data_IF_156892840107
#
_entry.id   IF_156892840107
#
_cell.length_a   1.000
_cell.length_b   1.000
_cell.length_c   1.000
_cell.angle_alpha   90.00
_cell.angle_beta   90.00
_cell.angle_gamma   90.00
#
_symmetry.space_group_name_H-M   'P 1'
#
loop_
_entity.id
_entity.type
_entity.pdbx_description
1 polymer ?
#
# COMPACT_ATOMS: atom_id res chain seq x y z
N UNK A 1 -20.54 -4.60 -2.16
CA UNK A 1 -20.94 -5.28 -3.15
C UNK A 1 -19.45 -4.76 -3.93
N UNK A 2 -19.04 -3.28 -3.81
CA UNK A 2 -17.92 -3.35 -4.70
C UNK A 2 -16.65 -4.02 -4.55
N UNK A 3 -16.40 -3.81 -3.06
CA UNK A 3 -15.27 -4.72 -2.61
C UNK A 3 -15.10 -6.38 -2.72
N UNK A 4 -15.84 -6.64 -2.94
CA UNK A 4 -15.97 -8.26 -3.13
C UNK A 4 -15.63 -8.21 -4.48
N UNK A 5 -16.01 -7.87 -5.51
CA UNK A 5 -15.40 -7.71 -6.83
C UNK A 5 -14.02 -7.48 -7.00
N UNK A 6 -13.88 -6.39 -6.26
CA UNK A 6 -12.69 -5.41 -6.34
C UNK A 6 -11.40 -6.16 -5.78
N UNK A 7 -11.60 -6.68 -4.58
CA UNK A 7 -10.93 -7.14 -3.43
C UNK A 7 -10.31 -8.73 -3.64
N UNK A 8 -11.58 -9.34 -4.04
CA UNK A 8 -11.62 -10.91 -4.13
C UNK A 8 -11.94 -11.60 -5.35
N UNK A 9 -12.78 -11.34 -6.17
CA UNK A 9 -13.18 -12.37 -6.93
C UNK A 9 -12.33 -11.74 -8.38
N UNK A 10 -12.16 -10.56 -8.32
CA UNK A 10 -11.36 -10.49 -9.74
C UNK A 10 -9.64 -10.60 -9.49
N UNK A 11 -9.62 -10.31 -8.31
CA UNK A 11 -7.87 -10.71 -8.06
C UNK A 11 -7.83 -11.92 -8.41
N UNK A 12 -8.72 -12.80 -7.98
CA UNK A 12 -8.60 -14.19 -7.71
C UNK A 12 -8.60 -15.11 -9.08
N UNK A 13 -9.56 -14.50 -10.12
CA UNK A 13 -9.81 -14.58 -10.95
C UNK A 13 -8.19 -14.26 -12.02
N UNK A 14 -7.50 -13.49 -11.78
CA UNK A 14 -6.15 -12.95 -11.88
C UNK A 14 -5.44 -13.70 -12.22
N UNK A 15 -5.41 -14.53 -10.90
CA UNK A 15 -4.51 -15.31 -9.92
C UNK A 15 -4.58 -16.54 -11.01
N UNK A 16 -5.80 -17.10 -11.28
CA UNK A 16 -5.76 -18.26 -12.14
C UNK A 16 -5.42 -18.14 -13.58
N UNK A 17 -4.89 -17.17 -14.15
CA UNK A 17 -4.74 -16.65 -15.62
C UNK A 17 -2.31 -17.06 -14.94
N UNK A 18 -2.73 -17.39 -13.89
CA UNK A 18 -0.97 -17.73 -13.93
C UNK A 18 -0.70 -19.17 -13.58
N UNK A 19 -1.39 -19.82 -13.21
CA UNK A 19 -1.83 -20.84 -13.64
C UNK A 19 -1.36 -22.01 -15.16
N UNK A 20 -0.26 -22.66 -15.58
CA UNK A 20 -0.48 -23.52 -16.84
C UNK A 20 -1.68 -23.92 -16.63
N UNK A 21 -1.70 -24.60 -18.04
CA UNK A 21 -2.17 -26.01 -18.33
C UNK A 21 -1.67 -26.96 -17.75
N UNK A 22 -2.92 -27.97 -16.86
CA UNK A 22 -2.50 -29.09 -16.16
C UNK A 22 -1.98 -28.69 -14.68
N UNK A 23 -2.23 -27.77 -14.28
CA UNK A 23 -1.43 -27.69 -12.92
C UNK A 23 -2.67 -27.25 -12.06
N UNK A 24 -2.66 -26.87 -11.08
CA UNK A 24 -3.69 -27.17 -9.65
C UNK A 24 -3.34 -25.85 -9.22
N UNK A 25 -4.55 -24.58 -8.83
CA UNK A 25 -4.31 -23.51 -8.46
C UNK A 25 -3.72 -23.56 -6.95
N UNK A 26 -3.63 -24.80 -5.92
CA UNK A 26 -3.07 -25.13 -4.71
C UNK A 26 -1.82 -24.91 -5.21
N UNK A 27 -1.28 -26.08 -6.14
CA UNK A 27 0.29 -25.84 -6.18
C UNK A 27 0.85 -24.45 -6.73
N UNK A 28 0.19 -23.40 -6.90
CA UNK A 28 0.73 -22.44 -6.79
C UNK A 28 1.61 -22.00 -5.77
N UNK A 29 1.17 -22.28 -4.57
CA UNK A 29 1.64 -21.83 -3.24
C UNK A 29 2.60 -23.28 -2.50
N UNK A 30 2.99 -24.06 -2.95
CA UNK A 30 3.31 -25.03 -2.63
C UNK A 30 5.13 -24.72 -2.52
N UNK A 31 5.20 -25.07 -1.42
CA UNK A 31 6.72 -24.53 -0.99
C UNK A 31 6.93 -22.58 -0.33
N UNK A 32 6.20 -21.89 -0.93
CA UNK A 32 6.05 -20.86 -0.08
C UNK A 32 5.24 -20.12 0.69
N UNK A 33 4.71 -21.23 1.83
CA UNK A 33 4.10 -21.01 2.97
C UNK A 33 4.72 -19.51 3.46
N UNK A 34 5.85 -19.19 4.09
CA UNK A 34 6.48 -18.32 4.38
C UNK A 34 6.18 -17.01 3.77
N UNK A 35 6.06 -17.12 2.46
CA UNK A 35 5.48 -15.66 1.26
C UNK A 35 4.16 -15.48 1.01
N UNK A 36 3.47 -16.65 1.48
CA UNK A 36 2.28 -16.84 1.17
C UNK A 36 1.63 -15.91 2.46
N UNK A 37 2.11 -16.35 3.90
CA UNK A 37 1.47 -15.69 5.35
C UNK A 37 2.15 -13.97 5.58
N UNK A 38 3.28 -14.02 4.87
CA UNK A 38 3.84 -12.11 4.96
C UNK A 38 3.14 -11.47 3.90
N UNK A 39 2.45 -12.08 2.52
CA UNK A 39 1.87 -11.34 1.27
C UNK A 39 0.86 -11.04 2.29
N UNK A 40 -0.33 -12.04 2.73
CA UNK A 40 -1.42 -12.05 3.26
C UNK A 40 -1.56 -10.73 4.74
N UNK A 41 -0.62 -11.25 5.53
CA UNK A 41 0.26 -10.13 6.91
C UNK A 41 0.14 -8.79 6.28
N UNK A 42 1.11 -8.08 4.82
CA UNK A 42 0.88 -7.12 4.47
C UNK A 42 -0.16 -6.98 3.89
N UNK A 43 -1.09 -7.55 3.49
CA UNK A 43 -2.19 -6.69 3.02
C UNK A 43 -3.28 -6.73 4.34
N UNK A 44 -3.75 -7.55 5.29
CA UNK A 44 -4.13 -7.34 6.52
C UNK A 44 -3.45 -5.50 6.64
N UNK A 45 -2.72 -5.54 6.97
CA UNK A 45 -1.98 -4.05 7.51
C UNK A 45 -2.26 -2.88 6.25
N UNK A 46 -2.39 -3.57 4.73
CA UNK A 46 -2.74 -1.87 3.95
C UNK A 46 -4.64 -2.31 4.07
N UNK A 47 -4.97 -2.84 4.91
CA UNK A 47 -6.47 -3.01 4.84
C UNK A 47 -7.03 -2.04 5.93
N UNK A 48 -6.17 -2.34 7.24
CA UNK A 48 -6.11 -1.46 8.58
C UNK A 48 -5.53 0.06 7.69
N UNK A 49 -4.84 0.40 7.29
CA UNK A 49 -4.50 1.36 5.95
C UNK A 49 -5.57 2.18 5.45
N UNK A 50 -6.48 1.40 4.72
CA UNK A 50 -7.36 1.92 4.00
C UNK A 50 -8.91 2.52 5.10
N UNK A 51 -9.31 2.25 6.17
CA UNK A 51 -10.03 2.32 7.89
C UNK A 51 -9.22 3.99 8.08
N UNK A 52 -8.11 3.61 8.20
CA UNK A 52 -7.31 5.03 8.56
C UNK A 52 -7.56 6.23 7.43
N UNK A 53 -6.99 6.35 5.95
CA UNK A 53 -7.08 6.71 5.37
C UNK A 53 -8.00 7.48 5.20
N UNK A 54 -9.82 6.85 5.23
CA UNK A 54 -11.10 7.49 5.59
C UNK A 54 -10.88 8.26 6.49
N UNK A 55 -10.47 7.98 7.67
CA UNK A 55 -10.01 8.87 9.12
C UNK A 55 -9.54 10.22 8.64
N UNK A 56 -8.90 10.23 7.88
CA UNK A 56 -7.81 11.12 7.81
C UNK A 56 -8.20 12.47 7.01
N UNK A 57 -9.44 11.72 5.98
CA UNK A 57 -9.91 12.56 5.39
C UNK A 57 -11.03 13.51 6.14
N UNK A 58 -11.64 12.63 6.93
CA UNK A 58 -12.49 13.62 8.04
C UNK A 58 -12.14 14.62 9.07
N UNK A 59 -10.51 14.41 9.59
CA UNK A 59 -10.38 15.32 9.81
C UNK A 59 -9.32 16.38 9.00
N UNK A 60 -9.00 16.32 7.85
CA UNK A 60 -7.92 17.07 7.06
C UNK A 60 -8.72 17.70 5.74
N UNK A 61 -9.91 17.76 5.54
CA UNK A 61 -10.55 17.11 4.65
C UNK A 61 -10.15 16.36 3.65
N UNK A 62 -10.74 16.45 2.53
CA UNK A 62 -10.36 15.19 1.18
C UNK A 62 -9.09 15.46 0.29
N UNK A 63 -8.96 17.04 0.26
CA UNK A 63 -7.50 16.99 -0.63
C UNK A 63 -6.29 17.37 -0.07
N UNK A 64 -6.17 17.42 1.40
CA UNK A 64 -5.32 17.59 2.26
C UNK A 64 -5.35 15.86 2.70
N UNK A 65 -6.12 15.39 3.31
CA UNK A 65 -5.83 14.23 3.99
C UNK A 65 -5.56 12.95 3.01
N UNK A 66 -5.75 13.14 1.56
CA UNK A 66 -5.42 12.03 0.33
C UNK A 66 -4.42 12.37 0.20
N UNK A 67 -3.84 13.46 -0.03
CA UNK A 67 -2.10 14.40 -0.33
C UNK A 67 -1.37 13.67 0.40
N UNK A 68 -1.42 13.47 1.47
CA UNK A 68 -0.84 13.23 2.25
C UNK A 68 -0.28 11.80 3.09
N UNK A 69 -1.51 11.34 2.40
CA UNK A 69 -1.58 9.55 2.69
C UNK A 69 -1.00 8.73 1.51
N UNK A 70 -1.50 9.76 0.54
CA UNK A 70 -1.06 8.70 -1.06
C UNK A 70 0.56 8.94 -1.01
N UNK A 71 1.14 10.79 -0.66
CA UNK A 71 2.30 10.64 -0.76
C UNK A 71 3.42 9.73 0.08
N UNK A 72 2.61 9.81 1.16
CA UNK A 72 3.79 8.85 2.30
C UNK A 72 3.57 7.40 2.16
N UNK A 73 2.45 6.96 1.45
CA UNK A 73 2.18 5.79 1.11
C UNK A 73 3.15 5.23 -0.34
N UNK A 74 3.47 6.62 -1.42
CA UNK A 74 4.42 6.19 -2.47
C UNK A 74 5.56 6.20 -2.02
N UNK A 75 6.18 7.35 -1.09
CA UNK A 75 7.09 7.37 -0.20
C UNK A 75 7.96 6.22 0.46
N UNK A 76 7.25 6.00 1.20
CA UNK A 76 7.56 4.77 1.98
C UNK A 76 7.63 3.43 1.39
N UNK A 77 6.74 3.56 0.89
CA UNK A 77 6.10 1.77 0.48
C UNK A 77 6.99 1.57 -0.73
N UNK A 78 7.67 2.47 -1.49
CA UNK A 78 8.94 2.41 -2.49
C UNK A 78 10.19 1.55 -1.78
N UNK A 79 10.39 1.83 -0.63
CA UNK A 79 11.78 2.09 0.62
C UNK A 79 11.31 0.61 1.24
N UNK A 80 10.23 0.39 1.49
CA UNK A 80 10.08 -0.52 2.46
C UNK A 80 9.82 -2.27 2.32
N UNK A 81 9.48 -2.17 0.57
CA UNK A 81 9.41 -3.28 0.09
C UNK A 81 11.07 -3.71 0.21
N UNK A 82 11.85 -3.37 -0.77
CA UNK A 82 13.40 -3.62 -0.95
C UNK A 82 14.01 -4.12 0.84
N UNK A 83 13.94 -2.94 1.91
CA UNK A 83 14.91 -3.09 2.98
C UNK A 83 14.14 -4.19 3.85
N UNK A 84 12.91 -4.53 3.73
CA UNK A 84 12.16 -5.73 4.67
C UNK A 84 12.81 -7.13 3.76
N UNK A 85 12.79 -6.81 2.46
CA UNK A 85 13.16 -8.15 1.68
C UNK A 85 14.55 -8.35 2.07
N UNK A 86 15.44 -7.52 1.96
CA UNK A 86 16.99 -7.57 2.12
C UNK A 86 17.12 -8.13 3.53
N UNK A 87 16.95 -7.83 4.78
CA UNK A 87 16.33 -8.27 6.08
C UNK A 87 16.34 -9.88 6.17
N UNK A 88 15.25 -10.18 5.36
CA UNK A 88 14.96 -11.18 5.02
C UNK A 88 15.08 -12.15 4.43
N UNK A 89 15.72 -12.34 3.21
CA UNK A 89 16.10 -12.56 2.11
C UNK A 89 17.53 -12.05 1.70
N UNK A 90 18.62 -11.64 2.56
CA UNK A 90 19.79 -11.00 2.14
C UNK A 90 20.77 -11.36 1.10
N UNK A 91 20.37 -12.60 0.61
CA UNK A 91 20.91 -13.26 -0.59
C UNK A 91 20.20 -12.78 -1.88
N UNK A 92 19.15 -12.03 -1.87
CA UNK A 92 18.36 -11.34 -3.04
C UNK A 92 18.67 -10.20 -3.74
N UNK A 93 20.07 -9.54 -2.58
CA UNK A 93 20.18 -8.21 -2.81
C UNK A 93 19.08 -7.24 -3.42
N UNK A 94 17.81 -7.34 -2.44
CA UNK A 94 17.14 -6.53 -3.03
C UNK A 94 17.19 -4.86 -2.61
N UNK A 95 18.37 -4.48 -2.17
CA UNK A 95 18.36 -3.05 -1.94
C UNK A 95 19.05 -2.40 -3.36
N UNK A 96 19.54 -3.20 -4.54
CA UNK A 96 20.05 -2.72 -5.11
C UNK A 96 19.04 -2.03 -6.10
N UNK A 97 17.81 -2.42 -6.00
CA UNK A 97 16.56 -1.97 -6.48
C UNK A 97 16.46 -0.46 -6.18
N UNK A 98 16.65 -0.37 -5.39
CA UNK A 98 17.27 1.55 -4.13
C UNK A 98 17.98 2.57 -5.27
N UNK A 99 18.00 2.89 -6.56
CA UNK A 99 19.00 3.18 -7.59
C UNK A 99 18.75 4.51 -7.16
N UNK A 100 19.59 5.77 -7.38
CA UNK A 100 19.65 7.08 -7.18
C UNK A 100 18.79 7.54 -7.91
N UNK A 101 18.23 7.30 -8.60
CA UNK A 101 16.73 8.38 -9.57
C UNK A 101 15.77 7.59 -8.90
N UNK A 102 15.55 5.92 -7.76
CA UNK A 102 14.61 6.26 -6.81
C UNK A 102 14.85 6.73 -5.76
N UNK A 103 15.67 6.88 -5.30
CA UNK A 103 15.86 7.74 -4.22
C UNK A 103 15.70 9.03 -4.22
N UNK A 104 15.93 9.81 -5.75
CA UNK A 104 16.06 10.94 -5.52
C UNK A 104 14.49 11.18 -5.29
N UNK A 105 13.18 10.46 -6.26
CA UNK A 105 11.87 10.49 -6.25
C UNK A 105 11.50 10.19 -5.27
N UNK A 106 11.41 9.54 -4.23
CA UNK A 106 11.35 9.19 -2.70
C UNK A 106 11.57 10.93 -1.61
N UNK A 107 12.69 11.35 -2.35
CA UNK A 107 13.50 12.54 -1.50
C UNK A 107 12.29 13.39 -2.35
N UNK A 108 12.18 14.03 -3.15
CA UNK A 108 11.00 14.91 -4.00
C UNK A 108 9.73 14.95 -3.28
N UNK A 109 9.41 13.53 -3.49
CA UNK A 109 7.73 13.46 -3.04
C UNK A 109 7.41 13.58 -1.48
N UNK A 110 8.71 13.36 0.04
CA UNK A 110 8.30 13.52 0.86
C UNK A 110 8.46 15.38 1.00
N UNK A 111 9.51 15.64 0.47
CA UNK A 111 9.78 17.29 0.02
C UNK A 111 8.22 17.65 -0.61
N UNK A 112 7.67 16.99 -1.09
CA UNK A 112 5.73 17.54 -1.66
C UNK A 112 5.19 17.67 -0.31
N UNK A 113 5.46 16.67 0.24
CA UNK A 113 4.46 16.16 1.41
C UNK A 113 4.34 17.42 2.49
N UNK A 114 6.16 17.30 2.63
CA UNK A 114 5.86 18.43 3.45
C UNK A 114 5.88 19.69 3.45
N UNK A 115 5.59 20.74 1.84
CA UNK A 115 5.44 21.81 1.76
C UNK A 115 3.93 21.52 1.92
N UNK A 116 2.94 20.66 1.26
CA UNK A 116 1.35 20.41 1.38
C UNK A 116 0.89 20.40 2.64
N UNK A 117 1.94 19.78 4.25
CA UNK A 117 1.76 19.80 5.53
C UNK A 117 1.59 21.00 5.60
N UNK A 118 2.57 21.86 5.51
CA UNK A 118 2.64 23.37 5.94
C UNK A 118 1.88 23.90 5.56
N UNK A 119 1.81 23.99 3.93
CA UNK A 119 0.67 24.66 3.70
C UNK A 119 -0.87 24.58 4.31
N UNK A 120 -1.14 23.35 4.56
CA UNK A 120 -2.08 22.76 5.17
C UNK A 120 -1.94 23.48 6.81
N UNK A 121 -0.91 23.24 7.36
CA UNK A 121 -1.03 24.39 8.58
C UNK A 121 -1.32 25.75 8.66
N UNK A 122 -0.88 26.20 7.63
CA UNK A 122 -0.88 27.62 7.12
C UNK A 122 -2.26 28.07 7.06
N UNK A 123 -2.92 27.39 5.99
CA UNK A 123 -4.35 27.66 5.87
C UNK A 123 -5.17 27.39 7.21
N UNK A 124 -4.65 26.45 8.06
CA UNK A 124 -5.75 26.06 9.23
C UNK A 124 -5.87 26.83 10.41
N UNK A 125 -4.32 27.49 10.55
CA UNK A 125 -4.13 28.86 11.37
C UNK A 125 -4.56 30.14 10.86
N UNK A 126 -5.37 30.21 9.75
CA UNK A 126 -5.82 31.69 9.39
C UNK A 126 -7.56 31.55 9.10
N UNK A 127 -7.96 30.21 8.92
CA UNK A 127 -9.35 30.23 9.45
C UNK A 127 -9.74 30.29 10.90
N UNK A 128 -11.03 31.00 11.02
CA UNK A 128 -11.62 31.11 11.77
C UNK A 128 -12.57 29.63 12.56
N UNK A 129 -12.92 29.52 13.63
CA UNK A 129 -13.21 27.96 13.77
C UNK A 129 -14.43 27.65 13.40
N UNK A 130 -15.57 28.76 13.35
CA UNK A 130 -16.62 28.53 12.36
C UNK A 130 -16.63 28.28 10.79
N UNK A 131 -15.31 28.74 9.91
CA UNK A 131 -14.95 28.60 8.88
C UNK A 131 -14.44 27.30 8.73
N UNK A 132 -13.55 26.67 9.68
CA UNK A 132 -13.20 25.50 9.64
C UNK A 132 -14.16 24.36 9.67
N UNK A 133 -15.09 24.40 10.79
CA UNK A 133 -16.40 23.24 10.75
C UNK A 133 -17.40 23.51 9.71
N UNK A 134 -17.38 24.24 8.92
CA UNK A 134 -18.36 24.90 7.33
C UNK A 134 -17.28 24.23 6.45
N UNK A 135 -16.30 23.80 6.46
CA UNK A 135 -15.37 23.30 5.20
C UNK A 135 -15.13 21.50 5.62
N UNK A 136 -14.75 21.23 6.50
CA UNK A 136 -14.35 19.78 7.22
C UNK A 136 -15.60 20.02 8.85
N UNK A 137 -16.81 19.35 9.54
CA UNK A 137 -17.62 19.04 10.28
C UNK A 137 -16.05 19.06 12.01
N UNK A 138 -15.45 17.99 11.82
CA UNK A 138 -14.32 17.59 12.72
C UNK A 138 -12.96 17.90 12.44
N UNK A 139 -12.95 18.98 11.54
CA UNK A 139 -11.71 19.81 11.60
C UNK A 139 -10.75 19.65 12.83
N UNK A 140 -9.30 19.08 12.54
CA UNK A 140 -8.47 18.81 13.16
C UNK A 140 -7.21 18.57 12.51
N UNK A 141 -6.11 19.44 12.65
CA UNK A 141 -5.24 19.31 11.66
C UNK A 141 -3.79 18.52 12.69
N UNK A 142 -3.96 18.75 13.55
CA UNK A 142 -2.51 17.94 14.31
C UNK A 142 -3.10 15.86 14.33
N UNK A 143 -3.99 16.00 14.37
CA UNK A 143 -5.11 14.50 14.65
C UNK A 143 -5.05 13.76 12.95
N UNK A 144 -5.67 14.68 12.26
CA UNK A 144 -6.01 14.25 10.97
C UNK A 144 -4.32 14.05 10.13
N UNK A 145 -3.06 14.69 10.67
CA UNK A 145 -1.34 14.61 9.83
C UNK A 145 -1.23 13.39 10.67
N UNK A 146 -1.11 13.13 11.73
CA UNK A 146 -0.70 11.99 12.26
C UNK A 146 -1.20 10.67 11.48
N UNK A 147 -3.03 10.57 11.70
CA UNK A 147 -4.00 9.63 11.06
C UNK A 147 -3.61 9.59 9.28
N UNK A 148 -3.52 10.68 8.91
CA UNK A 148 -3.00 10.45 7.57
C UNK A 148 -1.72 9.73 7.20
N UNK A 149 -0.25 10.36 8.05
CA UNK A 149 0.82 9.78 8.09
C UNK A 149 0.49 7.86 8.11
N UNK A 150 0.39 7.68 9.38
CA UNK A 150 -0.13 6.61 9.53
C UNK A 150 -0.84 5.55 8.48
N UNK A 151 -1.91 5.91 7.63
CA UNK A 151 -2.90 5.61 7.23
C UNK A 151 -1.84 5.35 5.21
N UNK A 152 -0.95 6.15 5.15
CA UNK A 152 0.05 6.47 4.35
C UNK A 152 0.85 5.21 4.48
N UNK A 153 1.71 5.06 5.57
CA UNK A 153 2.61 3.94 6.25
C UNK A 153 1.98 2.92 6.23
N UNK A 154 0.76 2.26 6.48
CA UNK A 154 0.08 1.19 6.46
C UNK A 154 -0.77 0.93 4.83
N UNK A 155 -0.59 2.16 4.12
CA UNK A 155 -1.13 1.52 2.81
C UNK A 155 0.24 1.10 1.72
N UNK A 156 1.38 1.71 2.11
CA UNK A 156 2.28 1.32 1.71
C UNK A 156 2.79 -0.56 1.96
N UNK A 157 2.45 -0.84 3.09
CA UNK A 157 2.13 -2.10 3.31
C UNK A 157 1.84 -3.48 2.22
N UNK A 158 1.11 -2.53 1.34
CA UNK A 158 0.63 -3.17 -0.31
C UNK A 158 1.95 -3.97 -0.96
N UNK A 159 2.82 -2.68 -1.26
CA UNK A 159 4.04 -2.98 -2.18
C UNK A 159 4.87 -3.79 -1.05
N UNK A 160 4.59 -3.73 -0.03
CA UNK A 160 5.31 -5.06 0.59
C UNK A 160 5.21 -6.53 0.60
N UNK A 161 3.72 -6.46 0.77
CA UNK A 161 3.09 -8.05 0.48
C UNK A 161 3.50 -8.20 -1.05
N UNK A 162 3.81 -7.06 -1.96
CA UNK A 162 3.41 -7.66 -3.50
C UNK A 162 4.78 -8.08 -3.76
N UNK A 163 5.87 -7.66 -2.83
CA UNK A 163 7.23 -7.73 -3.18
C UNK A 163 7.49 -9.30 -2.25
N UNK A 164 7.02 -9.26 -1.43
CA UNK A 164 7.34 -10.86 -0.58
C UNK A 164 6.34 -11.67 -1.50
N UNK A 165 5.42 -11.54 -2.25
CA UNK A 165 4.81 -12.50 -2.91
C UNK A 165 4.79 -12.81 -4.66
N UNK A 166 6.50 -12.08 -4.65
CA UNK A 166 6.86 -11.93 -5.98
C UNK A 166 7.27 -13.14 -6.93
N UNK A 167 7.83 -14.12 -6.13
CA UNK A 167 8.33 -15.28 -6.50
C UNK A 167 7.49 -16.44 -6.55
N UNK A 168 5.88 -16.37 -6.46
CA UNK A 168 4.62 -17.05 -5.76
C UNK A 168 4.32 -17.22 -7.32
N UNK A 169 5.07 -18.15 -8.11
CA UNK A 169 4.36 -18.36 -9.69
C UNK A 169 4.86 -19.83 -9.73
N UNK A 170 4.58 -20.07 -11.06
CA UNK A 170 5.31 -21.49 -11.74
C UNK A 170 6.54 -21.24 -12.54
N UNK A 171 7.24 -20.16 -12.41
CA UNK A 171 8.79 -20.01 -13.11
C UNK A 171 8.40 -19.34 -14.38
N UNK A 172 9.30 -19.76 -15.55
CA UNK A 172 8.38 -19.56 -17.41
C UNK A 172 7.61 -20.25 -17.54
N UNK A 173 7.00 -20.59 -16.37
CA UNK A 173 5.53 -21.71 -17.19
C UNK A 173 4.60 -20.43 -17.45
N UNK A 174 4.78 -19.43 -15.93
CA UNK A 174 3.67 -18.40 -15.88
C UNK A 174 3.94 -17.05 -17.09
N UNK A 175 3.69 -16.95 -17.78
CA UNK A 175 3.66 -15.09 -18.87
C UNK A 175 3.92 -14.36 -17.94
N UNK A 176 5.29 -13.51 -17.93
CA UNK A 176 5.54 -12.25 -17.21
C UNK A 176 4.34 -11.78 -16.99
N UNK A 177 3.28 -11.12 -17.82
CA UNK A 177 2.21 -9.99 -17.46
C UNK A 177 1.40 -10.29 -16.18
N UNK A 178 1.37 -12.30 -15.97
CA UNK A 178 0.84 -12.49 -15.39
C UNK A 178 1.61 -13.03 -13.49
N UNK A 179 2.74 -13.09 -13.26
CA UNK A 179 3.73 -13.32 -12.53
C UNK A 179 3.15 -12.87 -11.44
N UNK A 180 2.69 -11.48 -11.33
CA UNK A 180 2.11 -10.74 -9.88
C UNK A 180 1.04 -10.72 -9.64
N UNK A 181 0.48 -11.60 -10.08
CA UNK A 181 -1.37 -11.51 -10.32
C UNK A 181 -1.82 -12.63 -8.86
N UNK A 182 -0.56 -13.96 -8.27
CA UNK A 182 -1.21 -14.37 -7.04
C UNK A 182 -0.79 -13.65 -5.63
N UNK A 183 0.55 -12.48 -5.94
CA UNK A 183 0.67 -12.05 -4.89
C UNK A 183 -0.80 -10.46 -4.76
N UNK A 184 -1.17 -9.95 -5.74
CA UNK A 184 -2.11 -9.43 -5.49
C UNK A 184 -3.44 -9.72 -4.75
N UNK A 185 -3.56 -11.14 -5.43
CA UNK A 185 -4.79 -11.99 -5.24
C UNK A 185 -4.39 -12.15 -3.23
N UNK A 186 -3.65 -12.56 -2.80
CA UNK A 186 -3.32 -12.69 -1.43
C UNK A 186 -3.02 -11.62 -0.61
N UNK A 187 -2.54 -10.39 -1.01
CA UNK A 187 -2.73 -8.69 -0.46
C UNK A 187 -3.92 -8.48 -0.64
N UNK A 188 -4.84 -8.65 -1.52
CA UNK A 188 -6.31 -8.07 -1.91
C UNK A 188 -7.06 -8.85 -0.67
N UNK A 189 -6.74 -10.06 -0.58
CA UNK A 189 -7.55 -10.77 0.27
C UNK A 189 -7.39 -10.79 1.81
N UNK A 190 -5.94 -10.61 2.31
CA UNK A 190 -5.72 -9.66 3.44
C UNK A 190 -6.24 -8.65 3.87
N UNK A 191 -6.65 -7.78 2.71
CA UNK A 191 -6.89 -6.06 3.25
C UNK A 191 -8.90 -6.34 3.10
N UNK A 192 -9.56 -7.42 2.49
CA UNK A 192 -10.54 -7.76 2.24
C UNK A 192 -10.87 -8.30 3.94
N UNK A 193 -10.12 -8.79 4.41
CA UNK A 193 -10.48 -9.59 5.68
C UNK A 193 -10.75 -8.45 6.92
N UNK A 194 -9.53 -6.92 6.26
CA UNK A 194 -9.99 -6.18 7.75
C UNK A 194 -10.66 -5.00 6.90
N UNK A 195 -10.93 -4.85 5.51
CA UNK A 195 -11.94 -3.97 5.39
C UNK A 195 -13.14 -4.47 4.79
#
# INVERSE_FOLDING_TARGET
VQGVFAWLILPFLGAMLAVPSGHSFFELFDGYGFNVAMTMLFGVLWGVGGLTFGLSMRYLGVALGQSIALGTCAGLGTIMGPVLLNIFFPEMNALSSLTFSVILGVVVTLLGIAIIGVAGSMKASSLSEEEKKAAVKDFNFPKGLAIALLAGFMSGCFNVGLAFGSDIHFGTFTPDMYKTLPATFLVTLGGFITN
#
